data_IF_181547882459
#
_entry.id   IF_181547882459
#
_cell.length_a   1.000
_cell.length_b   1.000
_cell.length_c   1.000
_cell.angle_alpha   90.00
_cell.angle_beta   90.00
_cell.angle_gamma   90.00
#
_symmetry.space_group_name_H-M   'P 1'
#
loop_
_entity.id
_entity.type
_entity.pdbx_description
1 polymer ?
#
# COMPACT_ATOMS: atom_id res chain seq x y z
N UNK A 1 -32.21 1.64 16.89
CA UNK A 1 -30.69 1.07 16.61
C UNK A 1 -30.13 2.52 16.55
N UNK A 2 -29.15 2.70 17.18
CA UNK A 2 -28.05 3.92 16.74
C UNK A 2 -27.21 3.33 15.95
N UNK A 3 -27.04 3.92 14.78
CA UNK A 3 -26.31 4.13 13.83
C UNK A 3 -24.80 3.92 14.49
N UNK A 4 -24.30 2.55 13.65
CA UNK A 4 -22.56 2.53 14.47
C UNK A 4 -21.81 3.69 14.04
N UNK A 5 -20.70 3.72 15.26
CA UNK A 5 -19.81 5.05 15.34
C UNK A 5 -18.83 4.93 14.24
N UNK A 6 -18.60 5.97 13.51
CA UNK A 6 -17.49 6.00 12.11
C UNK A 6 -16.32 5.70 12.84
N UNK A 7 -15.25 5.08 12.58
CA UNK A 7 -14.09 5.18 12.12
C UNK A 7 -13.08 5.68 11.08
N UNK A 8 -12.40 6.41 11.25
CA UNK A 8 -11.02 6.79 10.25
C UNK A 8 -10.12 6.23 10.44
N UNK A 9 -9.62 5.39 10.11
CA UNK A 9 -7.81 5.27 9.72
C UNK A 9 -7.21 5.85 9.19
N UNK A 10 -6.06 6.30 9.91
CA UNK A 10 -4.96 7.14 9.29
C UNK A 10 -3.92 6.60 8.76
N UNK A 11 -3.09 6.60 7.76
CA UNK A 11 -1.94 6.24 7.35
C UNK A 11 -0.80 6.94 7.03
N UNK A 12 0.28 6.45 6.41
CA UNK A 12 1.31 7.01 5.65
C UNK A 12 2.47 7.06 6.48
N UNK A 13 3.33 7.35 5.70
CA UNK A 13 5.35 7.21 6.04
C UNK A 13 5.51 7.83 7.34
N UNK A 14 6.33 7.83 8.42
CA UNK A 14 6.84 8.75 9.43
C UNK A 14 7.23 9.77 8.60
N UNK A 15 7.25 10.99 9.20
CA UNK A 15 7.28 12.31 9.23
C UNK A 15 6.35 12.86 8.10
N UNK A 16 5.15 12.53 7.21
CA UNK A 16 4.41 12.88 6.06
C UNK A 16 3.33 13.77 6.52
N UNK A 17 2.73 13.69 7.76
CA UNK A 17 1.82 14.74 8.78
C UNK A 17 0.68 13.74 8.96
N UNK A 18 0.61 13.08 9.64
CA UNK A 18 -0.36 12.16 10.28
C UNK A 18 -0.81 12.65 11.86
N UNK A 19 -0.23 12.88 12.60
CA UNK A 19 -0.09 13.92 13.69
C UNK A 19 -0.71 15.28 13.90
N UNK A 20 -0.01 15.67 12.37
CA UNK A 20 -0.73 17.19 12.29
C UNK A 20 -1.90 17.11 11.95
N UNK A 21 -2.68 16.37 10.62
CA UNK A 21 -3.99 16.02 10.41
C UNK A 21 -4.72 15.77 11.78
N UNK A 22 -4.60 14.91 12.47
CA UNK A 22 -5.36 14.67 13.53
C UNK A 22 -4.62 15.70 14.94
N UNK A 23 -4.20 16.19 14.84
CA UNK A 23 -4.50 17.73 15.69
C UNK A 23 -4.82 18.73 15.04
N UNK A 24 -4.87 18.87 13.33
CA UNK A 24 -6.01 19.72 12.81
C UNK A 24 -7.11 19.53 13.08
N UNK A 25 -7.71 17.68 13.39
CA UNK A 25 -9.18 17.78 13.48
C UNK A 25 -9.17 18.03 15.29
N UNK A 26 -8.57 17.76 15.67
CA UNK A 26 -8.86 17.62 17.25
C UNK A 26 -9.18 19.87 17.67
N UNK A 27 -7.99 20.39 16.97
CA UNK A 27 -8.27 21.93 17.38
C UNK A 27 -9.58 22.41 16.60
N UNK A 28 -10.08 21.85 15.10
CA UNK A 28 -10.98 22.32 14.47
C UNK A 28 -12.10 21.29 14.38
N UNK A 29 -12.55 20.18 15.13
CA UNK A 29 -13.77 19.16 14.76
C UNK A 29 -14.51 20.19 14.52
N UNK A 30 -15.21 21.05 14.36
CA UNK A 30 -16.48 21.30 13.96
C UNK A 30 -17.57 21.32 15.17
N UNK A 31 -18.92 20.40 14.70
CA UNK A 31 -19.83 20.63 15.73
C UNK A 31 -19.58 19.04 16.29
N UNK A 32 -18.21 18.50 16.04
CA UNK A 32 -18.31 17.14 16.03
C UNK A 32 -17.53 16.67 17.54
N UNK A 33 -17.66 15.65 18.00
CA UNK A 33 -17.19 15.06 19.01
C UNK A 33 -16.34 14.06 18.56
N UNK A 34 -14.90 14.36 18.27
CA UNK A 34 -13.78 13.15 18.26
C UNK A 34 -13.16 12.51 19.48
N UNK A 35 -12.72 11.79 18.89
CA UNK A 35 -11.95 10.65 19.78
C UNK A 35 -10.35 10.55 19.24
N UNK A 36 -9.73 10.18 19.43
CA UNK A 36 -8.55 9.88 19.12
C UNK A 36 -7.43 8.13 19.48
N UNK A 37 -7.21 7.60 18.59
CA UNK A 37 -6.56 6.28 19.23
C UNK A 37 -5.21 6.83 18.34
N UNK A 38 -3.93 6.87 18.88
CA UNK A 38 -2.12 6.50 18.36
C UNK A 38 -2.24 5.06 18.65
N UNK A 39 -1.71 4.53 17.36
CA UNK A 39 -1.30 3.19 17.22
C UNK A 39 0.40 3.69 17.18
N UNK A 40 1.18 3.60 17.74
CA UNK A 40 2.78 3.59 17.35
C UNK A 40 3.60 2.94 17.82
N UNK A 41 4.27 2.29 17.06
CA UNK A 41 5.17 1.24 17.77
C UNK A 41 6.46 1.59 18.14
N UNK A 42 7.28 2.34 18.22
CA UNK A 42 8.11 3.22 18.77
C UNK A 42 8.40 2.98 20.19
N UNK A 43 9.37 2.87 20.82
CA UNK A 43 9.75 2.73 21.68
C UNK A 43 9.60 4.70 23.17
N UNK A 44 9.47 5.45 22.10
CA UNK A 44 9.59 7.09 22.24
C UNK A 44 8.48 7.78 21.20
N UNK A 45 7.62 7.96 22.16
CA UNK A 45 6.10 8.20 21.67
C UNK A 45 6.06 9.97 21.68
N UNK A 46 6.80 10.42 20.86
CA UNK A 46 7.03 11.88 20.47
C UNK A 46 5.31 12.57 19.87
N UNK A 47 4.92 11.93 19.07
CA UNK A 47 3.79 11.60 18.87
C UNK A 47 2.32 11.87 19.74
N UNK A 48 1.83 11.33 20.66
CA UNK A 48 1.48 11.01 21.77
C UNK A 48 1.59 11.98 22.43
N UNK A 49 3.05 12.53 23.01
CA UNK A 49 3.57 13.51 24.00
C UNK A 49 2.92 15.07 23.46
N UNK A 50 2.82 15.09 22.28
CA UNK A 50 2.27 16.18 21.41
C UNK A 50 0.93 16.38 21.53
N UNK A 51 0.25 15.21 21.27
CA UNK A 51 -0.84 15.36 21.31
C UNK A 51 -1.85 15.49 22.65
N UNK A 52 -1.43 14.98 23.94
CA UNK A 52 -1.47 15.13 25.07
C UNK A 52 -1.22 16.35 25.69
N UNK A 53 -0.28 17.34 24.91
CA UNK A 53 -0.14 18.78 25.25
C UNK A 53 -0.72 19.42 24.40
N UNK A 54 -1.59 19.06 24.16
CA UNK A 54 -2.54 19.97 22.95
C UNK A 54 -4.41 19.93 23.34
N UNK A 55 -4.32 18.76 24.10
CA UNK A 55 -5.90 18.53 24.40
C UNK A 55 -5.57 17.43 26.02
N UNK A 56 -6.73 18.37 27.04
CA UNK A 56 -7.04 17.49 28.28
C UNK A 56 -8.09 16.72 28.23
N UNK A 57 -8.62 16.24 26.96
CA UNK A 57 -9.61 15.36 27.07
C UNK A 57 -10.12 14.97 25.35
N UNK A 58 -9.15 13.30 25.27
CA UNK A 58 -9.28 12.43 23.96
C UNK A 58 -8.63 11.63 23.48
N UNK A 59 -7.17 12.04 23.78
CA UNK A 59 -6.34 11.27 23.35
C UNK A 59 -5.74 9.70 23.87
N UNK A 60 -5.67 8.95 23.68
CA UNK A 60 -5.33 7.39 24.12
C UNK A 60 -4.06 6.95 23.63
N UNK A 61 -2.66 6.87 24.10
CA UNK A 61 -1.69 6.31 23.93
C UNK A 61 -1.69 4.83 23.70
N UNK A 62 -1.28 3.97 22.99
CA UNK A 62 -1.02 3.04 23.13
C UNK A 62 0.68 1.98 23.26
N UNK A 63 1.13 2.69 23.71
CA UNK A 63 2.64 2.60 24.47
C UNK A 63 3.11 1.75 24.87
N UNK A 64 2.75 0.42 24.49
CA UNK A 64 3.39 -0.60 25.67
C UNK A 64 4.14 -1.72 24.58
N UNK A 65 5.22 -1.86 23.64
CA UNK A 65 6.04 -2.77 23.44
C UNK A 65 5.66 -4.14 22.55
N UNK A 66 6.62 -4.06 21.66
CA UNK A 66 6.54 -4.83 20.58
C UNK A 66 5.54 -6.31 20.52
N UNK A 67 4.99 -6.57 19.67
CA UNK A 67 4.74 -7.63 18.76
C UNK A 67 3.61 -7.20 17.46
N UNK A 68 3.75 -7.62 16.70
CA UNK A 68 1.78 -7.18 15.73
C UNK A 68 1.28 -8.07 16.34
N UNK A 69 1.23 -8.92 16.75
CA UNK A 69 -0.37 -10.07 17.12
C UNK A 69 -1.17 -9.37 18.56
N UNK A 70 0.05 -8.49 19.32
CA UNK A 70 -0.23 -8.21 20.41
C UNK A 70 -1.23 -6.96 20.30
N UNK A 71 -0.59 -6.37 19.38
CA UNK A 71 -0.80 -4.74 19.32
C UNK A 71 -2.51 -4.69 18.38
N UNK A 72 -2.88 -5.35 18.20
CA UNK A 72 -4.17 -5.55 17.34
C UNK A 72 -5.37 -6.18 18.13
N UNK A 73 -4.83 -6.63 19.65
CA UNK A 73 -6.19 -6.78 20.45
C UNK A 73 -6.26 -5.79 21.54
N UNK A 74 -5.15 -5.53 21.46
CA UNK A 74 -4.55 -4.01 22.38
C UNK A 74 -5.56 -2.91 21.33
N UNK A 75 -5.13 -2.46 20.46
CA UNK A 75 -6.80 -1.72 19.58
C UNK A 75 -7.80 -1.90 20.23
N UNK A 76 -8.38 -3.21 19.73
CA UNK A 76 -9.66 -3.84 19.79
C UNK A 76 -10.71 -3.31 21.37
N UNK A 77 -9.26 -4.01 22.30
CA UNK A 77 -9.45 -3.39 23.64
C UNK A 77 -9.63 -2.08 24.16
N UNK A 78 -8.88 -1.42 23.56
CA UNK A 78 -8.89 0.04 23.88
C UNK A 78 -9.95 1.06 23.38
N UNK A 79 -9.94 0.87 21.75
CA UNK A 79 -11.77 1.61 21.28
C UNK A 79 -12.64 1.05 22.02
N UNK A 80 -13.20 -0.16 22.49
CA UNK A 80 -14.08 -0.80 23.32
C UNK A 80 -14.10 0.14 24.52
N UNK A 81 -12.87 -0.03 24.88
CA UNK A 81 -13.02 0.84 26.38
C UNK A 81 -13.63 2.39 26.28
N UNK A 82 -12.56 2.90 25.36
CA UNK A 82 -12.88 4.58 25.22
C UNK A 82 -14.22 4.92 24.98
N UNK A 83 -15.37 3.94 24.28
CA UNK A 83 -16.41 3.92 23.67
C UNK A 83 -17.12 3.19 25.08
N UNK A 84 -16.70 2.75 25.77
CA UNK A 84 -17.31 2.65 27.04
C UNK A 84 -17.41 3.77 28.36
N UNK A 85 -16.09 4.56 28.03
CA UNK A 85 -15.72 5.45 29.24
C UNK A 85 -16.51 6.59 28.72
N UNK A 86 -16.42 7.31 27.79
CA UNK A 86 -16.76 8.37 26.84
C UNK A 86 -17.31 8.57 25.68
N UNK A 87 -18.09 9.60 25.64
CA UNK A 87 -19.07 9.92 24.87
C UNK A 87 -18.58 10.67 23.31
N UNK A 88 -18.53 10.10 22.08
CA UNK A 88 -17.84 10.95 21.19
C UNK A 88 -18.50 10.05 19.52
N UNK A 89 -18.44 10.84 18.49
CA UNK A 89 -19.39 10.78 17.46
C UNK A 89 -18.36 10.13 16.62
N UNK A 90 -17.31 9.86 16.63
CA UNK A 90 -16.37 10.15 15.59
C UNK A 90 -14.97 9.09 16.36
N UNK A 91 -14.26 8.15 15.50
CA UNK A 91 -13.19 7.90 16.19
C UNK A 91 -11.89 8.20 14.95
N UNK A 92 -10.49 8.62 15.46
CA UNK A 92 -9.62 8.99 14.58
C UNK A 92 -8.88 7.44 14.85
N UNK A 93 -7.96 6.69 14.63
CA UNK A 93 -7.16 5.94 14.64
C UNK A 93 -5.71 6.34 13.89
N UNK A 94 -5.00 6.69 14.41
CA UNK A 94 -3.49 6.73 13.61
C UNK A 94 -2.97 5.53 13.84
N UNK A 95 -2.47 4.75 12.79
CA UNK A 95 -1.41 4.09 12.52
C UNK A 95 -0.10 4.40 12.29
N UNK A 96 0.82 3.97 13.15
CA UNK A 96 2.15 4.15 12.77
C UNK A 96 3.07 4.29 11.51
N UNK A 97 3.76 5.18 11.41
CA UNK A 97 4.28 5.39 9.74
C UNK A 97 5.07 3.80 9.41
N UNK A 98 5.10 2.98 10.14
CA UNK A 98 5.75 1.98 9.42
C UNK A 98 4.45 0.35 9.31
N UNK A 99 3.48 1.10 9.48
CA UNK A 99 2.10 -0.27 9.86
C UNK A 99 1.98 -0.19 8.43
N UNK A 100 1.56 -1.83 8.19
CA UNK A 100 0.56 -1.91 6.77
C UNK A 100 -0.71 -1.75 7.31
N UNK A 101 -1.66 -1.27 6.26
CA UNK A 101 -2.72 -0.19 6.19
C UNK A 101 -4.14 -1.81 6.64
N UNK A 102 -3.74 -2.92 6.00
CA UNK A 102 -4.43 -3.86 5.55
C UNK A 102 -5.25 -4.72 6.75
N UNK A 103 -3.98 -5.20 7.47
CA UNK A 103 -3.98 -5.67 8.73
C UNK A 103 -4.91 -4.80 9.62
N UNK A 104 -4.66 -3.35 9.91
CA UNK A 104 -5.18 -2.42 11.07
C UNK A 104 -6.76 -2.62 10.26
N UNK A 105 -6.92 -2.08 9.25
CA UNK A 105 -8.45 -1.91 8.75
C UNK A 105 -9.22 -3.51 8.95
N UNK A 106 -8.42 -4.66 8.78
CA UNK A 106 -9.39 -5.99 9.19
C UNK A 106 -9.46 -5.83 10.46
N UNK A 107 -8.54 -5.80 11.27
CA UNK A 107 -9.12 -5.92 12.77
C UNK A 107 -10.05 -4.74 12.94
N UNK A 108 -10.29 -3.83 12.53
CA UNK A 108 -11.39 -2.73 12.82
C UNK A 108 -12.56 -2.98 12.06
N UNK A 109 -12.54 -4.24 11.35
CA UNK A 109 -13.86 -4.30 10.39
C UNK A 109 -14.04 -6.06 11.19
N UNK A 110 -13.06 -7.11 10.87
CA UNK A 110 -13.53 -8.08 11.55
C UNK A 110 -13.12 -8.28 12.67
N UNK A 111 -12.00 -7.96 13.37
CA UNK A 111 -11.90 -8.10 15.03
C UNK A 111 -10.44 -9.25 14.83
N UNK A 112 -10.18 -9.73 15.78
CA UNK A 112 -8.95 -10.69 15.67
C UNK A 112 -9.48 -12.25 16.20
N UNK A 113 -8.60 -12.58 16.38
CA UNK A 113 -9.00 -14.43 17.00
C UNK A 113 -9.88 -14.33 17.97
N UNK A 114 -9.07 -13.24 19.18
CA UNK A 114 -9.32 -13.40 20.47
C UNK A 114 -10.23 -12.24 20.89
N UNK A 115 -10.22 -10.76 19.79
CA UNK A 115 -11.31 -10.31 20.33
C UNK A 115 -12.13 -9.71 18.84
N UNK A 116 -13.36 -9.37 18.72
CA UNK A 116 -14.15 -8.36 17.94
C UNK A 116 -14.73 -7.10 18.42
N UNK A 117 -14.48 -6.47 17.20
CA UNK A 117 -15.02 -4.79 17.56
C UNK A 117 -16.44 -4.93 17.49
N UNK A 118 -17.02 -4.43 18.59
CA UNK A 118 -18.61 -3.90 18.76
C UNK A 118 -19.26 -3.82 17.33
N UNK A 119 -20.42 -4.47 16.72
CA UNK A 119 -21.06 -3.99 16.14
C UNK A 119 -21.91 -2.58 15.89
N UNK A 120 -21.22 -1.48 16.88
CA UNK A 120 -21.41 -0.23 17.36
C UNK A 120 -20.21 0.48 16.75
N UNK A 121 -19.37 -0.02 16.08
CA UNK A 121 -18.32 0.52 15.17
C UNK A 121 -18.62 -0.02 13.88
N UNK A 122 -17.97 1.03 12.75
CA UNK A 122 -17.60 0.67 11.86
C UNK A 122 -16.65 1.31 10.58
N UNK A 123 -15.58 1.06 10.18
CA UNK A 123 -14.52 1.72 9.87
C UNK A 123 -15.02 1.97 8.34
N UNK A 124 -15.03 3.94 7.95
CA UNK A 124 -15.87 4.55 7.25
C UNK A 124 -14.98 5.26 6.71
N UNK A 125 -13.78 5.23 6.86
CA UNK A 125 -12.80 6.26 5.57
C UNK A 125 -11.45 5.71 6.48
N UNK A 126 -10.62 5.48 5.14
CA UNK A 126 -9.21 5.03 4.90
C UNK A 126 -8.77 6.11 4.32
N UNK A 127 -7.63 7.19 5.31
CA UNK A 127 -6.83 8.03 4.68
C UNK A 127 -5.15 7.74 4.80
N UNK A 128 -5.14 8.24 3.56
CA UNK A 128 -3.27 8.16 3.99
C UNK A 128 -2.78 9.37 3.21
N UNK A 129 -1.92 10.06 4.69
CA UNK A 129 -0.93 11.33 4.44
C UNK A 129 0.47 10.76 3.56
N UNK A 130 0.52 11.12 2.61
CA UNK A 130 1.81 11.17 1.73
C UNK A 130 2.22 12.54 1.70
N UNK A 131 4.27 12.41 1.91
CA UNK A 131 5.10 13.49 1.53
C UNK A 131 5.36 13.46 0.18
N UNK A 132 4.57 14.72 -0.15
CA UNK A 132 5.06 15.31 -1.83
C UNK A 132 6.83 15.12 -2.12
N UNK A 133 7.29 15.86 -0.73
CA UNK A 133 9.24 15.85 -1.33
C UNK A 133 9.82 14.77 -0.90
N UNK A 134 9.04 13.88 0.39
CA UNK A 134 9.75 12.62 0.40
C UNK A 134 9.21 11.42 -0.83
N UNK A 135 8.38 11.50 -1.45
CA UNK A 135 8.00 10.49 -2.33
C UNK A 135 9.01 9.85 -3.43
N UNK A 136 9.59 10.38 -4.11
CA UNK A 136 10.80 10.26 -4.82
C UNK A 136 11.99 9.67 -4.65
N UNK A 137 12.35 10.42 -3.12
CA UNK A 137 12.98 9.86 -2.35
C UNK A 137 12.84 8.28 -1.78
N UNK A 138 12.07 8.01 -1.66
CA UNK A 138 11.81 6.38 -1.05
C UNK A 138 12.32 5.56 -2.28
N UNK A 139 11.82 6.00 -3.77
CA UNK A 139 12.39 5.13 -4.60
C UNK A 139 13.47 5.52 -4.92
N UNK A 140 14.67 6.29 -4.79
CA UNK A 140 15.97 6.84 -5.09
C UNK A 140 16.77 5.21 -4.32
N UNK A 141 17.72 4.50 -4.87
CA UNK A 141 18.37 3.57 -4.33
C UNK A 141 19.83 4.40 -3.65
N UNK A 142 20.49 5.29 -4.56
CA UNK A 142 21.06 6.40 -3.61
C UNK A 142 21.30 6.85 -2.58
N UNK A 143 19.89 7.31 -2.17
CA UNK A 143 19.14 7.60 -0.59
C UNK A 143 18.77 6.57 0.44
N UNK A 144 19.98 6.14 0.87
CA UNK A 144 19.50 5.55 1.89
C UNK A 144 18.87 6.49 3.06
N UNK A 145 17.41 5.31 3.32
CA UNK A 145 16.76 5.94 4.32
C UNK A 145 17.39 5.56 5.56
N UNK A 146 16.90 7.02 6.67
CA UNK A 146 18.15 6.98 7.67
C UNK A 146 17.47 5.61 8.62
N UNK A 147 18.18 4.78 9.99
CA UNK A 147 18.63 3.82 10.23
C UNK A 147 16.94 2.52 10.67
N UNK A 148 16.19 3.56 10.24
CA UNK A 148 14.27 3.31 10.69
C UNK A 148 14.00 2.08 10.24
N UNK A 149 14.51 0.99 9.24
CA UNK A 149 13.99 -0.23 8.80
C UNK A 149 13.14 -0.55 9.90
N UNK A 150 11.96 -0.96 9.39
CA UNK A 150 11.13 -1.42 10.47
C UNK A 150 11.37 -3.22 10.90
N UNK A 151 11.89 -3.35 9.81
CA UNK A 151 12.59 -5.14 9.87
C UNK A 151 13.30 -5.57 8.22
N UNK A 152 14.63 -5.67 8.61
CA UNK A 152 14.96 -6.60 7.46
C UNK A 152 14.42 -7.09 6.70
N UNK A 153 13.06 -7.75 6.72
CA UNK A 153 12.11 -8.50 6.18
C UNK A 153 11.20 -7.56 5.52
N UNK A 154 10.78 -6.22 5.84
CA UNK A 154 10.08 -5.88 4.67
C UNK A 154 10.66 -4.12 4.49
N UNK A 155 10.75 -3.58 3.08
CA UNK A 155 11.25 -2.21 2.95
C UNK A 155 10.15 -1.52 3.22
N UNK A 156 10.89 -0.31 3.17
CA UNK A 156 9.62 0.99 3.53
C UNK A 156 9.27 1.99 2.38
N UNK A 157 9.76 1.14 1.17
CA UNK A 157 8.99 1.45 -0.36
C UNK A 157 7.84 0.95 -0.71
N UNK A 158 7.74 -0.67 -0.01
CA UNK A 158 6.82 -1.36 0.07
C UNK A 158 5.46 -1.28 0.81
N UNK A 159 5.90 -0.46 2.26
CA UNK A 159 4.85 0.24 3.00
C UNK A 159 4.35 0.85 2.37
N UNK A 160 5.20 1.98 2.03
CA UNK A 160 4.26 3.13 1.23
C UNK A 160 3.41 3.15 0.21
N UNK A 161 3.99 2.45 -0.57
CA UNK A 161 3.26 1.67 -1.88
C UNK A 161 1.73 0.79 -1.34
N UNK A 162 1.88 0.07 -0.58
CA UNK A 162 0.77 -0.64 0.29
C UNK A 162 -0.49 0.64 1.16
N UNK A 163 0.55 1.85 1.57
CA UNK A 163 -0.60 2.91 2.18
C UNK A 163 -0.78 3.78 1.02
N UNK A 164 -0.28 3.83 -0.28
CA UNK A 164 -1.06 4.77 -1.26
C UNK A 164 -2.00 3.72 -1.88
N UNK A 165 -1.90 2.33 -1.91
CA UNK A 165 -3.09 1.31 -2.59
C UNK A 165 -4.32 1.00 -1.91
N UNK A 166 -3.98 1.22 -0.85
CA UNK A 166 -4.85 1.18 0.54
C UNK A 166 -5.59 2.42 1.17
N UNK A 167 -6.25 3.21 0.38
CA UNK A 167 -6.80 4.49 0.78
C UNK A 167 -8.02 4.93 0.12
N UNK A 168 -9.14 5.49 0.61
CA UNK A 168 -10.21 6.24 0.04
C UNK A 168 -9.92 7.54 -0.21
N UNK A 169 -9.44 8.33 0.81
CA UNK A 169 -8.68 9.53 0.81
C UNK A 169 -7.04 9.81 0.48
N UNK A 170 -6.90 10.33 0.15
CA UNK A 170 -5.22 10.48 -0.45
C UNK A 170 -4.51 12.21 0.06
N UNK A 171 -4.37 12.08 1.16
CA UNK A 171 -3.56 14.04 1.20
C UNK A 171 -1.82 14.01 0.72
N UNK A 172 -2.05 14.21 -0.05
CA UNK A 172 -0.50 15.12 -0.75
C UNK A 172 -0.06 16.09 0.41
N UNK A 173 1.04 15.82 1.13
CA UNK A 173 1.17 17.14 1.86
C UNK A 173 2.79 17.44 1.71
N UNK A 174 3.05 18.70 2.15
CA UNK A 174 3.81 19.44 1.92
C UNK A 174 4.17 19.63 0.43
N UNK A 175 3.05 20.23 -0.34
CA UNK A 175 2.83 21.09 -1.49
C UNK A 175 4.28 22.20 -1.67
N UNK A 176 3.38 22.87 -0.55
CA UNK A 176 4.54 24.45 -0.64
C UNK A 176 5.99 23.92 -0.52
N UNK A 177 6.80 22.77 -0.69
CA UNK A 177 7.96 22.31 -0.58
C UNK A 177 8.64 21.49 -2.20
N UNK A 178 7.50 21.47 -3.13
CA UNK A 178 7.77 20.78 -3.90
C UNK A 178 7.24 21.82 -5.59
N UNK A 179 7.96 21.80 -6.72
CA UNK A 179 7.53 22.51 -7.86
C UNK A 179 6.48 22.31 -8.36
N UNK A 180 5.36 22.91 -8.83
CA UNK A 180 4.28 22.41 -9.22
C UNK A 180 4.41 21.49 -10.73
N UNK A 181 4.94 21.37 -11.23
CA UNK A 181 5.82 20.30 -12.16
C UNK A 181 6.26 19.14 -11.70
N UNK A 182 6.81 18.83 -10.02
CA UNK A 182 7.33 17.62 -9.82
C UNK A 182 6.05 17.17 -9.28
N UNK A 183 4.81 17.88 -8.68
CA UNK A 183 3.18 17.55 -7.91
C UNK A 183 2.75 16.92 -8.81
N UNK A 184 3.19 17.34 -9.91
CA UNK A 184 1.87 17.02 -11.14
C UNK A 184 2.26 15.36 -11.49
N UNK A 185 3.91 15.27 -11.45
CA UNK A 185 4.45 13.61 -11.81
C UNK A 185 4.43 12.86 -10.49
N UNK A 186 3.98 13.33 -9.34
CA UNK A 186 3.59 12.57 -8.11
C UNK A 186 2.68 12.14 -8.11
N UNK A 187 1.51 13.31 -8.02
CA UNK A 187 0.12 13.24 -7.67
C UNK A 187 -0.23 11.60 -9.37
N UNK A 188 0.17 11.91 -10.74
CA UNK A 188 0.07 11.17 -11.77
C UNK A 188 0.49 9.32 -11.62
N UNK A 189 1.82 9.49 -10.41
CA UNK A 189 2.19 7.98 -10.13
C UNK A 189 1.34 7.51 -8.81
N UNK A 190 0.64 8.75 -8.16
CA UNK A 190 -0.56 8.05 -7.09
C UNK A 190 -1.69 7.34 -7.88
N UNK A 191 -1.83 8.00 -8.82
CA UNK A 191 -3.34 7.95 -9.63
C UNK A 191 -3.15 6.16 -10.27
N UNK A 192 -1.85 6.11 -10.95
CA UNK A 192 -1.12 4.70 -11.31
C UNK A 192 -1.76 3.74 -10.27
N UNK A 193 -1.52 4.09 -9.06
CA UNK A 193 -1.05 3.40 -7.86
C UNK A 193 -2.57 2.89 -7.50
N UNK A 194 -3.28 3.87 -7.24
CA UNK A 194 -4.69 4.52 -6.71
C UNK A 194 -5.55 4.79 -7.08
N UNK A 195 -6.09 4.46 -8.67
CA UNK A 195 -6.86 5.49 -9.31
C UNK A 195 -8.47 5.89 -9.14
N UNK A 196 -8.84 5.61 -7.98
CA UNK A 196 -9.89 5.59 -7.56
C UNK A 196 -10.02 7.06 -5.66
N UNK A 197 -8.85 7.01 -5.47
CA UNK A 197 -8.40 7.51 -4.16
C UNK A 197 -9.42 8.90 -4.67
N UNK A 198 -9.72 9.39 -3.49
CA UNK A 198 -10.37 11.28 -3.66
C UNK A 198 -8.64 11.71 -3.12
N UNK A 199 -8.33 12.76 -4.39
CA UNK A 199 -6.62 12.96 -3.59
C UNK A 199 -6.86 14.76 -3.77
N UNK A 200 -6.07 15.10 -2.44
CA UNK A 200 -5.88 16.30 -2.12
C UNK A 200 -4.53 16.83 -1.95
N UNK A 201 -4.12 17.80 -2.70
CA UNK A 201 -3.10 18.58 -2.40
C UNK A 201 -2.89 19.57 -0.81
N UNK A 202 -2.23 19.15 0.14
CA UNK A 202 -2.18 19.86 1.21
C UNK A 202 -1.00 20.97 1.92
N UNK A 203 -1.31 21.44 2.18
CA UNK A 203 0.27 21.53 2.97
C UNK A 203 -0.26 22.00 4.70
N UNK A 204 0.88 21.54 5.47
CA UNK A 204 0.67 21.29 6.71
C UNK A 204 -0.89 19.93 7.16
N UNK A 205 -0.76 19.09 6.31
CA UNK A 205 -2.13 18.25 6.46
C UNK A 205 -3.87 19.26 6.23
N UNK A 206 -3.83 20.51 6.07
CA UNK A 206 -5.03 21.15 6.22
C UNK A 206 -5.46 20.70 4.95
N UNK A 207 -6.70 20.73 5.61
CA UNK A 207 -8.42 19.67 5.16
C UNK A 207 -9.77 20.07 5.91
N UNK A 208 -10.66 20.22 4.74
CA UNK A 208 -11.75 20.35 5.30
C UNK A 208 -12.18 18.65 6.23
N UNK A 209 -12.79 18.94 7.66
CA UNK A 209 -13.09 17.79 8.36
C UNK A 209 -14.16 16.73 7.80
N UNK A 210 -14.69 17.13 7.01
CA UNK A 210 -15.54 16.38 5.76
C UNK A 210 -14.84 15.46 4.88
N UNK A 211 -13.82 15.92 4.43
CA UNK A 211 -13.27 15.13 3.64
C UNK A 211 -12.44 13.71 3.84
N UNK A 212 -12.23 13.88 5.64
CA UNK A 212 -11.80 12.73 5.91
C UNK A 212 -12.91 12.06 6.93
N UNK A 213 -13.18 12.60 7.65
CA UNK A 213 -14.29 12.30 8.45
C UNK A 213 -15.93 11.55 8.43
N UNK A 214 -16.69 11.21 8.26
CA UNK A 214 -17.82 9.72 7.71
C UNK A 214 -18.28 10.05 6.45
N UNK A 215 -17.13 9.53 5.65
CA UNK A 215 -17.10 10.02 4.03
C UNK A 215 -18.15 8.93 3.76
N UNK A 216 -18.05 7.72 4.24
CA UNK A 216 -18.92 6.42 3.60
C UNK A 216 -18.44 5.53 2.88
N UNK A 217 -16.98 6.34 2.85
CA UNK A 217 -16.36 5.20 1.28
C UNK A 217 -15.62 3.87 1.52
N UNK A 218 -15.85 3.98 2.87
CA UNK A 218 -14.37 2.25 2.49
C UNK A 218 -15.21 1.32 3.06
N UNK A 219 -15.09 0.77 1.67
CA UNK A 219 -15.54 -0.91 1.51
C UNK A 219 -14.16 -2.08 1.45
N UNK A 220 -14.33 -2.77 1.99
CA UNK A 220 -13.20 -3.81 2.58
C UNK A 220 -12.94 -4.70 1.56
N UNK A 221 -14.30 -5.03 0.60
CA UNK A 221 -14.12 -6.15 -0.59
C UNK A 221 -13.61 -5.37 -1.65
N UNK A 222 -14.12 -4.18 -1.60
CA UNK A 222 -13.61 -3.16 -2.58
C UNK A 222 -12.27 -2.82 -2.76
N UNK A 223 -11.69 -2.34 -1.63
CA UNK A 223 -10.22 -1.87 -1.24
C UNK A 223 -9.12 -3.34 -1.79
N UNK A 224 -9.94 -4.20 -1.21
CA UNK A 224 -8.99 -5.68 -1.87
C UNK A 224 -8.88 -5.76 -2.87
N UNK A 225 -9.79 -5.56 -4.28
CA UNK A 225 -9.98 -5.50 -5.27
C UNK A 225 -9.59 -4.49 -6.36
N UNK A 226 -9.33 -3.42 -5.85
CA UNK A 226 -9.30 -2.48 -6.96
C UNK A 226 -8.09 -1.48 -6.88
N UNK A 227 -7.33 -2.18 -5.84
CA UNK A 227 -5.44 -1.69 -6.74
C UNK A 227 -5.04 -1.79 -8.10
N UNK A 228 -4.63 -0.48 -8.42
CA UNK A 228 -4.22 -0.27 -9.59
C UNK A 228 -3.60 -1.36 -10.46
N UNK A 229 -3.12 -1.90 -9.94
CA UNK A 229 -2.57 -3.19 -10.93
C UNK A 229 -3.31 -4.48 -10.81
N UNK A 230 -4.12 -4.72 -10.13
CA UNK A 230 -5.19 -5.73 -10.21
C UNK A 230 -6.52 -5.07 -11.24
N UNK A 231 -6.86 -3.50 -11.68
CA UNK A 231 -7.15 -3.16 -12.53
C UNK A 231 -6.64 -3.37 -14.09
N UNK A 232 -5.42 -3.46 -14.29
CA UNK A 232 -4.93 -3.53 -15.01
C UNK A 232 -4.73 -4.78 -15.71
N UNK A 233 -4.50 -5.62 -14.59
CA UNK A 233 -4.63 -7.29 -14.88
C UNK A 233 -6.23 -7.84 -15.60
N UNK A 234 -7.22 -7.11 -14.70
CA UNK A 234 -8.39 -7.31 -15.29
C UNK A 234 -9.08 -6.49 -16.58
N UNK A 235 -8.52 -5.66 -16.99
CA UNK A 235 -8.51 -5.07 -18.05
C UNK A 235 -7.81 -6.16 -19.48
N UNK A 236 -6.44 -6.07 -18.95
CA UNK A 236 -5.85 -7.16 -20.02
C UNK A 236 -6.60 -8.71 -19.79
N UNK A 237 -7.17 -8.43 -18.75
CA UNK A 237 -8.21 -10.31 -19.52
C UNK A 237 -9.14 -10.28 -20.47
N UNK A 238 -10.15 -8.86 -20.41
CA UNK A 238 -11.00 -8.53 -21.53
C UNK A 238 -10.84 -8.60 -22.42
N UNK A 239 -9.56 -8.15 -23.00
CA UNK A 239 -9.04 -7.82 -24.41
C UNK A 239 -8.62 -8.70 -24.99
N UNK A 240 -8.04 -9.93 -24.47
CA UNK A 240 -7.97 -11.37 -25.11
C UNK A 240 -6.74 -11.54 -25.40
N UNK A 241 -6.03 -12.72 -25.81
CA UNK A 241 -4.54 -12.90 -26.26
C UNK A 241 -3.98 -12.29 -27.68
N UNK A 242 -5.36 -11.82 -28.68
CA UNK A 242 -4.33 -11.11 -29.68
C UNK A 242 -4.25 -9.80 -30.01
N UNK A 243 -4.10 -8.95 -28.68
CA UNK A 243 -3.44 -8.19 -28.73
C UNK A 243 -1.93 -8.02 -28.29
N UNK A 244 -1.36 -7.72 -29.44
CA UNK A 244 0.01 -7.24 -28.85
C UNK A 244 0.45 -6.38 -27.87
N UNK A 245 0.55 -6.05 -26.70
CA UNK A 245 0.61 -5.09 -25.80
C UNK A 245 0.94 -3.73 -25.83
N UNK A 246 0.83 -3.16 -26.94
CA UNK A 246 1.16 -1.48 -27.20
C UNK A 246 -0.56 -0.74 -27.61
N UNK A 247 -1.46 -1.12 -26.86
CA UNK A 247 -2.84 -0.27 -26.84
C UNK A 247 -2.06 0.66 -25.95
N UNK A 248 -1.97 1.99 -25.96
CA UNK A 248 -1.64 3.44 -25.97
C UNK A 248 -2.73 3.81 -25.75
N UNK A 249 -4.15 3.16 -25.08
CA UNK A 249 -5.21 3.19 -24.86
C UNK A 249 -5.61 4.53 -24.04
N UNK A 250 -6.35 5.95 -24.43
CA UNK A 250 -6.71 6.86 -24.11
C UNK A 250 -5.25 7.75 -23.36
N UNK A 251 -3.93 8.08 -24.07
CA UNK A 251 -3.29 8.96 -23.26
C UNK A 251 -3.24 9.20 -21.44
N UNK A 252 -3.27 8.86 -20.76
CA UNK A 252 -3.71 9.18 -19.37
C UNK A 252 -3.08 10.08 -18.77
N UNK A 253 -3.79 11.01 -18.01
CA UNK A 253 -3.02 12.33 -17.73
C UNK A 253 -1.45 11.60 -17.06
N UNK A 254 -1.70 10.56 -17.02
CA UNK A 254 -0.28 10.11 -15.86
C UNK A 254 1.08 10.05 -17.38
N UNK A 255 0.49 9.40 -18.22
CA UNK A 255 1.50 9.76 -19.43
C UNK A 255 2.14 10.70 -19.88
N UNK A 256 1.43 12.10 -19.61
CA UNK A 256 1.80 13.08 -19.95
C UNK A 256 3.09 13.55 -18.95
N UNK A 257 2.90 13.30 -17.90
CA UNK A 257 4.12 13.11 -16.84
C UNK A 257 5.25 11.80 -16.71
N UNK A 258 5.22 11.30 -17.80
CA UNK A 258 6.19 10.04 -17.96
C UNK A 258 5.65 8.90 -17.42
N UNK A 259 4.53 8.91 -16.64
CA UNK A 259 4.58 7.54 -15.61
C UNK A 259 3.39 6.60 -16.71
N UNK A 260 3.80 5.25 -16.91
CA UNK A 260 3.42 4.34 -18.28
C UNK A 260 3.05 3.04 -16.80
N UNK A 261 2.04 2.40 -17.51
CA UNK A 261 2.19 0.96 -16.84
C UNK A 261 1.42 -0.23 -17.95
N UNK A 262 2.05 -0.92 -17.68
CA UNK A 262 1.78 -1.73 -19.10
C UNK A 262 1.44 -3.27 -18.21
N UNK A 263 1.21 -4.66 -18.89
CA UNK A 263 0.87 -5.61 -18.30
C UNK A 263 2.16 -6.71 -19.47
N UNK A 264 2.68 -7.93 -18.17
CA UNK A 264 4.00 -8.36 -19.47
C UNK A 264 2.84 -9.74 -19.31
N UNK A 265 2.43 -10.41 -20.65
CA UNK A 265 2.10 -12.24 -20.15
C UNK A 265 2.53 -12.85 -21.31
N UNK A 266 2.81 -14.36 -20.77
CA UNK A 266 3.81 -14.84 -21.03
C UNK A 266 2.91 -16.31 -21.11
N UNK A 267 2.52 -17.57 -22.06
CA UNK A 267 1.74 -18.71 -21.44
C UNK A 267 3.25 -19.92 -21.48
N UNK A 268 4.71 -18.99 -21.69
CA UNK A 268 6.05 -19.77 -21.37
C UNK A 268 6.83 -20.16 -20.07
N UNK A 269 7.10 -20.85 -19.53
CA UNK A 269 7.36 -20.34 -17.99
C UNK A 269 8.92 -19.78 -17.93
N UNK A 270 9.25 -19.15 -17.22
CA UNK A 270 10.93 -18.29 -17.19
C UNK A 270 11.54 -19.83 -16.77
N UNK A 271 12.54 -19.25 -16.86
CA UNK A 271 14.52 -19.45 -16.14
C UNK A 271 14.53 -19.06 -14.77
N UNK A 272 14.51 -20.07 -13.40
CA UNK A 272 14.43 -19.48 -12.14
C UNK A 272 15.50 -18.37 -12.30
N UNK A 273 17.19 -19.23 -12.55
CA UNK A 273 17.78 -18.76 -12.47
C UNK A 273 18.14 -17.05 -13.09
N UNK A 274 17.56 -17.31 -14.21
CA UNK A 274 17.45 -15.66 -15.02
C UNK A 274 16.90 -14.86 -14.96
N UNK A 275 15.34 -15.42 -14.27
CA UNK A 275 13.98 -14.44 -13.48
C UNK A 275 14.76 -14.01 -12.18
N UNK A 276 15.61 -14.98 -11.75
CA UNK A 276 15.91 -14.13 -10.26
C UNK A 276 16.89 -13.19 -10.30
N UNK A 277 17.79 -13.53 -11.67
CA UNK A 277 19.06 -12.82 -11.78
C UNK A 277 18.34 -11.29 -12.49
N UNK A 278 17.37 -11.40 -13.09
CA UNK A 278 16.53 -10.33 -13.86
C UNK A 278 16.14 -8.83 -12.93
N UNK A 279 14.99 -9.72 -11.85
CA UNK A 279 14.90 -8.84 -10.21
C UNK A 279 15.83 -8.23 -9.67
N UNK A 280 16.69 -8.49 -9.12
CA UNK A 280 18.08 -8.57 -9.00
C UNK A 280 18.97 -7.55 -9.78
N UNK A 281 18.97 -7.55 -11.15
CA UNK A 281 20.09 -6.61 -11.65
C UNK A 281 19.08 -5.71 -11.88
N UNK A 282 17.50 -5.73 -12.21
CA UNK A 282 16.92 -4.31 -12.77
C UNK A 282 16.80 -3.17 -12.25
N UNK A 283 17.80 -2.21 -12.88
CA UNK A 283 18.29 -0.81 -12.39
C UNK A 283 16.94 -0.04 -13.48
N UNK A 284 15.64 0.21 -12.70
CA UNK A 284 14.88 0.86 -13.49
C UNK A 284 13.94 1.70 -12.26
N UNK A 285 13.57 3.04 -13.58
CA UNK A 285 11.98 4.06 -12.03
C UNK A 285 10.63 3.18 -12.79
N UNK A 286 10.76 1.80 -11.58
CA UNK A 286 9.59 0.97 -11.09
C UNK A 286 8.99 1.79 -9.93
N UNK A 287 8.00 2.00 -10.03
CA UNK A 287 7.23 2.28 -8.72
C UNK A 287 6.47 1.01 -7.91
N UNK A 288 6.07 0.00 -9.10
CA UNK A 288 5.51 -1.21 -8.32
C UNK A 288 5.64 -2.22 -9.66
N UNK A 289 6.03 -3.51 -9.61
CA UNK A 289 6.19 -4.49 -10.14
C UNK A 289 5.16 -5.26 -9.48
N UNK A 290 3.89 -6.24 -9.85
CA UNK A 290 3.34 -6.77 -9.21
C UNK A 290 2.55 -8.00 -9.91
N UNK A 291 2.54 -9.20 -9.53
CA UNK A 291 1.35 -10.63 -9.81
C UNK A 291 2.13 -11.73 -9.81
N UNK A 292 1.87 -12.22 -10.81
CA UNK A 292 2.64 -13.74 -10.30
C UNK A 292 3.24 -14.48 -11.82
N UNK A 293 4.32 -15.07 -11.57
CA UNK A 293 5.03 -15.87 -12.67
C UNK A 293 4.74 -17.18 -12.44
N UNK A 294 4.90 -17.95 -14.14
CA UNK A 294 4.96 -19.46 -14.13
C UNK A 294 6.95 -19.65 -13.96
N UNK A 295 7.04 -20.64 -13.11
CA UNK A 295 8.21 -20.99 -13.54
C UNK A 295 8.79 -22.72 -13.20
N UNK A 296 9.70 -22.90 -14.61
CA UNK A 296 9.86 -24.19 -15.16
C UNK A 296 10.55 -25.20 -14.15
N UNK A 297 11.13 -24.94 -12.64
CA UNK A 297 11.29 -25.20 -11.99
C UNK A 297 10.21 -25.70 -11.29
N UNK A 298 9.34 -25.31 -10.95
CA UNK A 298 8.62 -25.58 -10.42
C UNK A 298 7.05 -25.49 -10.69
N UNK A 299 6.68 -26.40 -11.67
CA UNK A 299 5.44 -25.71 -13.02
C UNK A 299 3.99 -26.02 -12.36
N UNK A 300 3.77 -26.23 -11.03
CA UNK A 300 2.72 -26.36 -10.62
C UNK A 300 2.07 -25.35 -9.20
N UNK A 301 3.62 -25.11 -8.97
CA UNK A 301 3.46 -23.52 -8.49
C UNK A 301 3.19 -22.24 -8.83
N UNK A 302 2.13 -21.58 -8.63
CA UNK A 302 1.83 -20.21 -8.37
C UNK A 302 2.96 -19.82 -7.68
N UNK A 303 4.05 -18.37 -8.15
CA UNK A 303 5.11 -17.71 -7.36
C UNK A 303 4.34 -15.96 -8.05
N UNK A 304 4.21 -16.04 -6.81
CA UNK A 304 4.04 -14.37 -6.39
C UNK A 304 5.17 -13.58 -6.10
N UNK A 305 5.54 -12.07 -7.22
CA UNK A 305 5.82 -11.19 -7.08
C UNK A 305 5.31 -9.76 -6.76
N UNK A 306 6.13 -9.11 -6.01
CA UNK A 306 5.96 -7.69 -5.95
C UNK A 306 7.18 -7.09 -5.52
N UNK A 307 7.14 -5.95 -6.37
CA UNK A 307 8.18 -5.38 -6.02
C UNK A 307 7.81 -3.69 -5.82
N UNK A 308 8.21 -2.93 -4.72
CA UNK A 308 8.25 -1.56 -4.93
C UNK A 308 9.84 -0.80 -4.91
N UNK A 309 9.70 0.15 -5.65
CA UNK A 309 11.33 0.74 -5.95
C UNK A 309 12.32 -0.53 -5.82
N UNK A 310 13.14 -0.42 -5.39
CA UNK A 310 14.76 -1.22 -4.74
C UNK A 310 14.06 -2.28 -4.47
N UNK A 311 13.21 -2.24 -3.97
CA UNK A 311 12.78 -3.48 -3.01
C UNK A 311 11.44 -4.63 -3.64
N UNK A 312 12.27 -6.20 -3.76
CA UNK A 312 11.77 -7.32 -4.30
C UNK A 312 11.44 -8.30 -3.48
N UNK A 313 10.31 -9.23 -2.95
CA UNK A 313 10.09 -9.72 -2.97
C UNK A 313 9.40 -11.15 -4.07
N UNK A 314 9.64 -12.25 -3.94
CA UNK A 314 9.08 -13.67 -4.42
C UNK A 314 9.04 -14.34 -3.74
N UNK A 315 8.04 -15.47 -3.56
CA UNK A 315 6.88 -16.42 -2.96
C UNK A 315 6.42 -17.34 -3.31
N UNK A 316 5.74 -18.21 -3.46
CA UNK A 316 4.86 -19.32 -3.42
C UNK A 316 3.42 -18.55 -2.87
N UNK A 317 2.49 -18.61 -3.73
CA UNK A 317 0.88 -18.21 -3.37
C UNK A 317 -0.21 -19.23 -3.65
N UNK A 318 -0.16 -20.52 -4.12
CA UNK A 318 -0.57 -21.44 -4.19
C UNK A 318 -0.26 -22.66 -5.46
N UNK A 319 -0.89 -23.17 -5.80
CA UNK A 319 -0.30 -24.19 -7.06
C UNK A 319 -1.81 -23.43 -8.19
N UNK A 320 -1.33 -23.64 -9.51
CA UNK A 320 -2.31 -23.63 -10.43
C UNK A 320 -3.57 -24.37 -10.14
N UNK A 321 -3.77 -25.65 -9.55
CA UNK A 321 -4.84 -26.35 -10.14
C UNK A 321 -5.40 -26.52 -10.81
N UNK A 322 -6.65 -26.12 -11.53
CA UNK A 322 -7.20 -26.71 -12.65
C UNK A 322 -7.05 -25.40 -14.08
N UNK A 323 -6.55 -24.33 -13.38
CA UNK A 323 -6.22 -23.16 -14.54
C UNK A 323 -4.71 -23.46 -15.20
N UNK A 324 -4.15 -22.80 -16.44
CA UNK A 324 -3.82 -23.34 -17.44
C UNK A 324 -2.91 -22.11 -16.83
N UNK A 325 -1.27 -22.49 -16.67
CA UNK A 325 -0.09 -21.74 -16.03
C UNK A 325 0.37 -20.40 -16.90
N UNK A 326 0.72 -20.06 -16.25
CA UNK A 326 0.87 -18.32 -17.06
C UNK A 326 1.69 -17.44 -16.32
N UNK A 327 2.55 -16.02 -16.91
CA UNK A 327 3.16 -15.25 -16.03
C UNK A 327 1.58 -14.28 -16.40
N UNK A 328 2.15 -13.30 -15.46
CA UNK A 328 1.20 -11.71 -15.94
C UNK A 328 1.69 -11.00 -14.58
N UNK A 329 2.62 -10.16 -14.95
CA UNK A 329 3.68 -9.18 -14.19
C UNK A 329 2.86 -7.29 -14.50
N UNK A 330 2.15 -6.48 -14.56
CA UNK A 330 1.96 -5.79 -14.03
C UNK A 330 3.33 -4.64 -13.86
N UNK A 331 3.25 -3.96 -14.52
CA UNK A 331 4.72 -2.90 -14.39
C UNK A 331 4.07 -1.60 -14.00
N UNK A 332 4.57 -0.71 -12.92
CA UNK A 332 4.20 0.55 -13.14
C UNK A 332 5.35 1.54 -13.05
N UNK A 333 5.59 2.58 -13.57
CA UNK A 333 6.86 3.48 -13.60
C UNK A 333 7.36 4.76 -14.13
N UNK A 334 7.99 5.33 -14.35
CA UNK A 334 8.29 6.45 -14.48
C UNK A 334 9.41 6.45 -15.72
N UNK A 335 8.66 6.87 -17.21
CA UNK A 335 9.67 6.84 -18.18
C UNK A 335 10.22 6.01 -18.69
N UNK A 336 9.18 4.38 -18.24
CA UNK A 336 9.92 3.12 -19.08
C UNK A 336 9.90 2.90 -20.39
N UNK A 337 10.65 2.49 -20.95
CA UNK A 337 10.80 1.54 -22.06
C UNK A 337 10.37 0.36 -21.78
N UNK A 338 9.19 0.19 -22.25
CA UNK A 338 8.20 -1.09 -21.92
C UNK A 338 8.56 -2.45 -22.85
N UNK A 339 8.93 -1.91 -24.36
CA UNK A 339 9.97 -2.54 -25.58
C UNK A 339 11.22 -3.36 -24.45
N UNK A 340 11.96 -2.72 -23.93
CA UNK A 340 13.04 -2.89 -23.69
C UNK A 340 13.02 -3.95 -22.07
N UNK A 341 11.97 -3.53 -21.31
CA UNK A 341 11.71 -4.51 -20.11
C UNK A 341 10.86 -6.03 -20.65
N UNK A 342 9.84 -5.68 -21.85
CA UNK A 342 9.30 -6.77 -22.65
C UNK A 342 10.65 -7.90 -23.13
N UNK A 343 11.51 -7.10 -23.59
CA UNK A 343 12.31 -8.34 -24.57
C UNK A 343 13.46 -8.42 -23.17
N UNK A 344 13.79 -7.80 -22.59
CA UNK A 344 14.83 -9.04 -21.16
C UNK A 344 13.86 -9.51 -20.53
N UNK A 345 12.70 -9.21 -20.10
CA UNK A 345 11.51 -10.56 -19.67
C UNK A 345 11.86 -11.63 -20.71
N UNK A 346 11.05 -11.88 -21.80
CA UNK A 346 11.55 -12.57 -22.94
C UNK A 346 12.85 -13.59 -22.32
N UNK A 347 13.77 -12.63 -22.38
CA UNK A 347 15.18 -13.30 -22.48
C UNK A 347 15.49 -14.07 -20.72
N UNK A 348 14.54 -14.21 -20.40
CA UNK A 348 14.22 -15.27 -19.14
C UNK A 348 13.35 -16.09 -19.15
N UNK A 349 12.99 -16.21 -20.47
CA UNK A 349 11.50 -17.41 -20.70
C UNK A 349 12.91 -19.28 -20.96
N UNK A 350 12.27 -19.66 -19.97
CA UNK A 350 12.98 -21.09 -20.30
C UNK A 350 12.82 -21.90 -22.20
N UNK A 351 14.34 -22.16 -22.41
CA UNK A 351 14.37 -22.73 -23.27
C UNK A 351 13.45 -24.52 -23.60
N UNK A 352 12.97 -24.26 -25.18
CA UNK A 352 11.66 -25.36 -25.07
C UNK A 352 12.62 -26.87 -24.89
N UNK A 353 14.05 -26.83 -24.98
CA UNK A 353 14.80 -28.29 -24.49
C UNK A 353 15.43 -27.99 -23.72
N UNK A 354 14.97 -27.58 -22.71
CA UNK A 354 15.78 -27.35 -21.43
C UNK A 354 15.09 -28.60 -20.99
N UNK A 355 15.94 -29.38 -19.95
CA UNK A 355 15.52 -30.03 -19.01
C UNK A 355 14.81 -29.81 -17.22
N UNK A 356 13.97 -29.50 -17.04
CA UNK A 356 13.31 -28.65 -15.99
C UNK A 356 14.61 -28.43 -15.24
N UNK A 357 14.93 -27.15 -14.96
CA UNK A 357 16.52 -27.35 -14.11
C UNK A 357 15.23 -28.33 -12.19
N UNK A 358 16.51 -28.85 -12.08
CA UNK A 358 16.22 -29.65 -10.77
C UNK A 358 15.72 -28.75 -9.43
N UNK A 359 14.45 -28.76 -8.73
CA UNK A 359 14.20 -28.36 -7.98
C UNK A 359 14.74 -27.72 -6.83
N UNK A 360 16.04 -28.41 -6.29
CA UNK A 360 17.44 -28.35 -5.97
C UNK A 360 18.25 -27.38 -6.02
N UNK A 361 18.31 -26.25 -7.00
CA UNK A 361 19.02 -25.36 -7.84
C UNK A 361 17.87 -23.95 -7.82
N UNK A 362 16.44 -23.94 -7.55
CA UNK A 362 15.85 -22.95 -7.39
C UNK A 362 15.94 -21.98 -6.38
N UNK A 363 16.17 -20.87 -6.75
CA UNK A 363 16.78 -19.21 -5.43
C UNK A 363 15.53 -19.35 -4.91
N UNK A 364 13.78 -19.18 -5.36
CA UNK A 364 13.12 -18.41 -4.60
C UNK A 364 12.63 -19.52 -3.35
N UNK A 365 12.34 -18.48 -2.72
CA UNK A 365 11.43 -19.27 -1.21
C UNK A 365 10.67 -20.26 -1.65
N UNK A 366 10.32 -21.47 -0.99
CA UNK A 366 9.83 -23.11 -0.88
C UNK A 366 8.72 -22.89 0.21
N UNK A 367 7.50 -22.89 0.28
CA UNK A 367 6.46 -23.05 1.38
C UNK A 367 7.29 -24.17 2.44
N UNK A 368 7.34 -23.42 3.97
CA UNK A 368 7.70 -23.66 4.92
C UNK A 368 6.35 -24.74 5.72
#
# INVERSE_FOLDING_TARGET
MTDPLPITLVSGPLGAGKTTLVNSLLNDPGDRRIAVVVNDMGEVNVDAELLEAESDDGVIDLSNGCICCRLQDDLVTEVTRLADERSFEYLVVEASGISEPIPVARTLTAGTDDASLPDRFRLDTTVSVIDAYGFWKAFDPAESLPDAAPSPERPLTEVLVDQVEFCDVLLLNKCDMVPDDELDAVEASIRELQPRAELYRTTYSEVDPETVLGTGSFDFEVARRQQGWKRALAVAEEEGPDHDGHDHGAQSAAAAHGVESFVYRREQPFDADRFDAWLDEWEGDVIRLKGFAWVASRPETVLGVSQAGPAVQAGPLGEWGADDPTTRLVIIGRDLDGDTITAALDGCLADESAEAGTAETDPFPRES
#
